data_IF_663955891726
#
_entry.id   IF_663955891726
#
_cell.length_a   1.000
_cell.length_b   1.000
_cell.length_c   1.000
_cell.angle_alpha   90.00
_cell.angle_beta   90.00
_cell.angle_gamma   90.00
#
_symmetry.space_group_name_H-M   'P 1'
#
loop_
_entity.id
_entity.type
_entity.pdbx_description
1 polymer ?
#
# COMPACT_ATOMS: atom_id res chain seq x y z
N UNK A 1 -8.81 -20.22 1.00
CA UNK A 1 -9.24 -19.05 2.14
C UNK A 1 -9.17 -18.36 1.81
N UNK A 2 -10.47 -17.34 2.20
CA UNK A 2 -10.32 -15.56 1.93
C UNK A 2 -8.89 -15.01 3.03
N UNK A 3 -8.20 -14.71 2.79
CA UNK A 3 -6.93 -13.88 3.47
C UNK A 3 -7.91 -12.73 4.06
N UNK A 4 -7.57 -12.72 5.62
CA UNK A 4 -8.44 -11.55 6.43
C UNK A 4 -7.33 -10.04 6.43
N UNK A 5 -5.74 -10.49 5.46
CA UNK A 5 -5.43 -9.09 5.47
C UNK A 5 -5.09 -9.06 3.86
N UNK A 6 -4.55 -7.84 4.01
CA UNK A 6 -3.95 -7.84 2.77
C UNK A 6 -2.59 -6.78 2.88
N UNK A 7 -1.36 -6.89 2.59
CA UNK A 7 -0.24 -6.32 3.09
C UNK A 7 0.27 -5.35 1.35
N UNK A 8 0.39 -4.12 1.78
CA UNK A 8 1.21 -3.23 1.22
C UNK A 8 2.30 -2.87 1.28
N UNK A 9 3.20 -2.84 0.26
CA UNK A 9 4.38 -2.18 0.13
C UNK A 9 4.64 -1.20 0.22
N UNK A 10 5.06 -0.33 0.88
CA UNK A 10 5.52 1.69 0.95
C UNK A 10 6.83 1.59 0.72
N UNK A 11 7.07 2.25 0.00
CA UNK A 11 8.23 3.01 -0.03
C UNK A 11 8.22 4.73 -0.60
N UNK A 12 9.31 4.80 -0.94
CA UNK A 12 9.32 6.65 -0.76
C UNK A 12 9.49 6.56 -2.60
N UNK A 13 8.97 7.16 -2.86
CA UNK A 13 9.08 7.49 -4.60
C UNK A 13 10.20 8.77 -5.21
N UNK A 14 11.34 8.07 -5.98
CA UNK A 14 12.34 8.73 -6.18
C UNK A 14 12.14 10.31 -6.45
N UNK A 15 10.63 11.01 -7.25
CA UNK A 15 10.53 12.18 -7.36
C UNK A 15 9.46 13.04 -6.33
N UNK A 16 9.87 12.17 -4.87
CA UNK A 16 8.99 12.72 -3.80
C UNK A 16 8.11 11.53 -3.92
N UNK A 17 6.73 11.86 -2.48
CA UNK A 17 5.96 11.12 -1.73
C UNK A 17 5.98 9.67 -2.06
N UNK A 18 4.86 8.68 -1.66
CA UNK A 18 5.20 7.52 -1.68
C UNK A 18 4.46 6.59 -2.51
N UNK A 19 5.02 5.56 -2.63
CA UNK A 19 4.19 4.03 -3.15
C UNK A 19 3.53 3.09 -2.41
N UNK A 20 2.69 3.02 -2.84
CA UNK A 20 2.52 1.45 -2.47
C UNK A 20 1.31 0.30 -3.06
N UNK A 21 2.06 -0.85 -3.29
CA UNK A 21 2.07 -1.81 -3.99
C UNK A 21 1.51 -2.78 -3.18
N UNK A 22 0.44 -3.83 -3.48
CA UNK A 22 -0.20 -4.49 -2.37
C UNK A 22 0.61 -5.93 -3.30
N UNK A 23 1.17 -6.92 -2.28
CA UNK A 23 1.37 -8.26 -2.48
C UNK A 23 0.40 -9.25 -3.01
N UNK A 24 0.52 -9.97 -4.06
CA UNK A 24 -0.65 -10.50 -4.19
C UNK A 24 -1.78 -10.30 -5.07
N UNK A 25 -1.37 -9.33 -5.43
CA UNK A 25 -2.98 -8.28 -5.99
C UNK A 25 -2.20 -7.26 -6.82
N UNK A 26 -3.10 -7.01 -8.28
CA UNK A 26 -3.20 -6.05 -9.00
C UNK A 26 -3.47 -4.74 -8.34
N UNK A 27 -2.80 -4.26 -7.31
CA UNK A 27 -3.25 -2.99 -6.95
C UNK A 27 -1.91 -2.16 -6.54
N UNK A 28 -1.96 -1.32 -6.85
CA UNK A 28 -1.08 -0.24 -7.12
C UNK A 28 -1.99 1.34 -6.77
N UNK A 29 -1.20 2.21 -5.65
CA UNK A 29 -1.29 3.69 -5.53
C UNK A 29 -0.50 4.27 -4.99
N UNK A 30 -0.68 5.64 -5.23
CA UNK A 30 0.44 6.64 -4.74
C UNK A 30 0.05 7.62 -3.82
N UNK A 31 0.58 8.24 -2.75
CA UNK A 31 0.25 10.26 -2.12
C UNK A 31 1.29 10.51 -2.36
N UNK A 32 1.13 11.59 -1.79
CA UNK A 32 2.36 13.13 -1.45
C UNK A 32 2.35 12.72 -0.23
N UNK A 33 1.71 12.33 0.33
CA UNK A 33 2.14 12.02 2.12
C UNK A 33 1.73 10.63 2.68
N UNK A 34 2.22 9.85 3.97
CA UNK A 34 1.48 9.14 4.56
C UNK A 34 0.54 9.13 4.34
N UNK A 35 0.11 10.00 5.01
CA UNK A 35 -1.66 10.33 5.00
C UNK A 35 -2.41 10.22 4.23
N UNK A 36 -2.01 10.57 2.87
CA UNK A 36 -3.04 10.71 2.12
C UNK A 36 -2.98 9.32 1.43
N UNK A 37 -1.28 8.45 1.61
CA UNK A 37 -1.47 7.44 0.80
C UNK A 37 -2.02 6.32 1.45
N UNK A 38 -2.27 6.44 3.29
CA UNK A 38 -3.36 5.62 3.62
C UNK A 38 -4.71 6.07 3.07
N UNK A 39 -5.27 7.01 2.84
CA UNK A 39 -6.51 7.19 2.51
C UNK A 39 -6.51 6.58 0.94
N UNK A 40 -5.54 6.62 0.37
CA UNK A 40 -5.49 6.23 -1.50
C UNK A 40 -5.34 4.63 -1.40
N UNK A 41 -4.84 3.80 -0.20
CA UNK A 41 -4.84 2.51 -0.35
C UNK A 41 -6.37 2.06 0.21
N UNK A 42 -6.74 2.62 1.41
CA UNK A 42 -8.20 2.31 1.17
C UNK A 42 -9.29 2.17 0.72
N UNK A 43 -9.63 3.08 -0.05
CA UNK A 43 -9.73 3.38 -1.57
C UNK A 43 -9.79 2.92 -2.31
N UNK A 44 -8.30 2.12 -2.73
CA UNK A 44 -8.90 1.18 -3.70
C UNK A 44 -8.83 -0.31 -3.11
N UNK A 45 -8.87 -0.42 -1.73
CA UNK A 45 -9.12 -1.97 -1.59
C UNK A 45 -10.40 -1.67 -1.76
N UNK A 46 -11.44 -0.92 -1.41
CA UNK A 46 -12.30 -1.08 -1.36
C UNK A 46 -13.07 -0.80 -2.66
N UNK A 47 -12.34 -0.32 -3.88
CA UNK A 47 -12.80 -0.58 -5.19
C UNK A 47 -12.22 -1.68 -5.41
N UNK A 48 -11.33 -2.39 -5.40
CA UNK A 48 -10.79 -3.34 -5.59
C UNK A 48 -11.55 -4.77 -5.49
N UNK A 49 -11.99 -4.96 -3.59
CA UNK A 49 -12.79 -6.04 -2.87
C UNK A 49 -14.33 -5.95 -2.64
N UNK A 50 -15.49 -6.72 -3.07
CA UNK A 50 -16.42 -6.51 -2.57
C UNK A 50 -16.51 -6.65 -1.26
N UNK A 51 -17.62 -6.33 -0.64
CA UNK A 51 -17.99 -6.32 0.53
C UNK A 51 -17.90 -7.69 0.98
N UNK A 52 -18.02 -8.67 0.70
CA UNK A 52 -17.94 -9.83 1.24
C UNK A 52 -16.39 -10.43 1.34
N UNK A 53 -15.84 -9.95 0.23
CA UNK A 53 -14.25 -10.47 -0.11
C UNK A 53 -13.37 -9.38 0.35
N UNK A 54 -13.65 -8.44 1.15
CA UNK A 54 -12.69 -7.44 1.55
C UNK A 54 -11.98 -7.96 2.57
N UNK A 55 -10.69 -7.74 2.31
CA UNK A 55 -10.39 -8.23 3.45
C UNK A 55 -10.14 -7.06 4.76
N UNK A 56 -10.37 -7.37 6.00
CA UNK A 56 -10.47 -6.86 7.86
C UNK A 56 -9.71 -5.73 8.02
N UNK A 57 -8.08 -6.44 7.33
CA UNK A 57 -6.69 -5.40 8.02
C UNK A 57 -6.06 -5.45 6.76
N UNK A 58 -5.72 -3.95 6.60
CA UNK A 58 -4.85 -3.46 5.79
C UNK A 58 -3.60 -3.26 6.08
N UNK A 59 -1.90 -3.68 6.01
CA UNK A 59 -0.90 -3.51 6.91
C UNK A 59 -0.34 -3.14 5.65
N UNK A 60 0.34 -1.55 6.45
CA UNK A 60 1.61 -1.09 4.94
C UNK A 60 2.72 -1.27 5.96
N UNK A 61 3.46 -2.10 4.70
CA UNK A 61 4.77 -2.68 4.73
C UNK A 61 5.17 -1.14 4.41
N UNK A 62 6.39 -0.38 5.16
CA UNK A 62 7.36 0.57 5.37
C UNK A 62 8.83 0.12 5.00
N UNK A 63 9.33 -0.04 3.47
CA UNK A 63 10.48 -0.45 2.98
C UNK A 63 11.43 1.47 2.83
N UNK A 64 12.15 1.14 3.71
CA UNK A 64 13.17 2.58 3.89
C UNK A 64 14.34 2.09 3.50
N UNK A 65 15.28 2.63 2.15
CA UNK A 65 16.45 2.32 2.07
C UNK A 65 16.83 3.50 2.26
N UNK A 66 18.47 2.91 2.55
CA UNK A 66 19.43 4.12 2.75
C UNK A 66 20.81 4.00 2.06
N UNK A 67 21.03 4.55 1.49
CA UNK A 67 22.61 4.82 0.47
C UNK A 67 23.69 5.59 0.75
N UNK A 68 24.14 4.79 1.80
CA UNK A 68 26.08 5.28 2.26
C UNK A 68 27.30 4.99 0.96
N UNK A 69 27.79 6.51 1.47
CA UNK A 69 29.22 6.23 0.29
C UNK A 69 30.31 5.66 0.99
N UNK A 70 30.93 5.13 0.08
CA UNK A 70 32.16 4.48 1.46
C UNK A 70 33.57 4.86 0.31
#
# INVERSE_FOLDING_TARGET
MASDEVIFSVQESPEGGYEAKALGFPIFTQGETLEELRAMVLDAVRCHFDEVQRPRIVRLHLVKDEVIAV
#
